data_IF_280134441785
#
_entry.id   IF_280134441785
#
_cell.length_a   1.000
_cell.length_b   1.000
_cell.length_c   1.000
_cell.angle_alpha   90.00
_cell.angle_beta   90.00
_cell.angle_gamma   90.00
#
_symmetry.space_group_name_H-M   'P 1'
#
loop_
_entity.id
_entity.type
_entity.pdbx_description
1 polymer ?
#
# COMPACT_ATOMS: atom_id res chain seq x y z
N UNK A 1 40.78 -20.70 8.06
CA UNK A 1 39.10 -21.69 8.35
C UNK A 1 38.17 -20.28 7.34
N UNK A 2 38.05 -19.86 6.30
CA UNK A 2 36.62 -19.21 5.70
C UNK A 2 35.72 -19.90 5.70
N UNK A 3 34.84 -18.90 6.70
CA UNK A 3 33.27 -19.38 6.82
C UNK A 3 32.83 -18.60 6.04
N UNK A 4 32.35 -18.95 4.53
CA UNK A 4 31.04 -18.11 4.13
C UNK A 4 29.96 -18.41 4.50
N UNK A 5 29.42 -17.11 4.28
CA UNK A 5 27.98 -17.61 4.80
C UNK A 5 27.16 -18.01 3.74
N UNK A 6 25.92 -18.71 4.50
CA UNK A 6 25.59 -19.27 3.11
C UNK A 6 24.67 -18.47 2.46
N UNK A 7 24.75 -18.30 1.27
CA UNK A 7 24.14 -17.90 -0.27
C UNK A 7 22.74 -18.11 -0.32
N UNK A 8 21.41 -17.01 0.06
CA UNK A 8 20.25 -17.32 -0.34
C UNK A 8 20.24 -18.03 -1.52
N UNK A 9 19.74 -19.60 -1.60
CA UNK A 9 19.63 -20.25 -2.78
C UNK A 9 18.89 -19.42 -3.34
N UNK A 10 18.31 -19.04 -4.40
CA UNK A 10 16.92 -18.14 -5.09
C UNK A 10 16.58 -19.45 -5.86
N UNK A 11 15.42 -20.30 -5.26
CA UNK A 11 14.85 -21.14 -5.88
C UNK A 11 13.94 -20.55 -6.89
N UNK A 12 14.05 -21.27 -8.32
CA UNK A 12 14.03 -20.81 -10.08
C UNK A 12 12.30 -20.33 -9.56
N UNK A 13 12.42 -18.57 -9.65
CA UNK A 13 11.38 -18.09 -10.55
C UNK A 13 10.68 -18.95 -11.73
N UNK A 14 9.36 -18.76 -11.91
CA UNK A 14 8.58 -19.10 -13.09
C UNK A 14 8.94 -18.65 -14.03
N UNK A 15 10.09 -19.65 -15.28
CA UNK A 15 10.24 -18.88 -16.29
C UNK A 15 9.77 -17.72 -17.06
N UNK A 16 10.56 -16.46 -17.06
CA UNK A 16 10.09 -15.02 -17.60
C UNK A 16 8.93 -15.06 -18.66
N UNK A 17 7.74 -14.72 -18.35
CA UNK A 17 6.93 -14.37 -19.22
C UNK A 17 8.01 -13.19 -19.84
N UNK A 18 7.96 -13.25 -21.56
CA UNK A 18 8.98 -12.44 -21.64
C UNK A 18 8.96 -10.81 -21.59
N UNK A 19 9.73 -10.57 -20.89
CA UNK A 19 9.75 -9.32 -20.23
C UNK A 19 9.50 -7.42 -21.43
N UNK A 20 8.41 -7.34 -21.22
CA UNK A 20 7.65 -6.29 -22.54
C UNK A 20 6.80 -4.79 -21.91
N UNK A 21 8.37 -4.34 -21.62
CA UNK A 21 8.00 -2.93 -21.01
C UNK A 21 6.76 -2.41 -21.58
N UNK A 22 6.22 -2.20 -22.62
CA UNK A 22 5.01 -1.39 -23.26
C UNK A 22 3.80 -2.30 -22.57
N UNK A 23 3.85 -3.25 -22.87
CA UNK A 23 2.61 -4.11 -22.02
C UNK A 23 2.26 -3.87 -20.81
N UNK A 24 3.80 -3.77 -20.17
CA UNK A 24 3.83 -3.16 -18.51
C UNK A 24 3.12 -2.16 -18.20
N UNK A 25 3.67 -1.26 -19.15
CA UNK A 25 3.22 0.49 -19.28
C UNK A 25 1.71 0.48 -19.84
N UNK A 26 1.31 -0.13 -20.67
CA UNK A 26 -0.47 0.02 -20.93
C UNK A 26 -1.23 -0.82 -19.50
N UNK A 27 -0.47 -1.98 -18.97
CA UNK A 27 -1.29 -2.58 -17.45
C UNK A 27 -1.21 -1.22 -16.60
N UNK A 28 -0.31 -0.74 -16.77
CA UNK A 28 -0.21 0.43 -15.22
C UNK A 28 -0.76 1.74 -16.11
N UNK A 29 -0.88 2.36 -17.16
CA UNK A 29 -1.88 3.13 -17.50
C UNK A 29 -3.16 3.42 -17.23
N UNK A 30 -3.89 1.62 -17.83
CA UNK A 30 -5.39 1.42 -17.47
C UNK A 30 -5.40 1.15 -16.05
N UNK A 31 -4.49 0.56 -15.33
CA UNK A 31 -4.61 0.71 -13.56
C UNK A 31 -4.80 1.93 -13.01
N UNK A 32 -4.11 2.76 -13.57
CA UNK A 32 -4.21 4.36 -12.93
C UNK A 32 -5.44 4.94 -13.22
N UNK A 33 -5.81 4.65 -14.58
CA UNK A 33 -7.24 5.34 -15.71
C UNK A 33 -8.48 4.39 -14.57
N UNK A 34 -8.36 3.10 -14.47
CA UNK A 34 -9.63 2.18 -13.57
C UNK A 34 -9.28 3.65 -11.98
N UNK A 35 -8.16 3.55 -11.59
CA UNK A 35 -8.19 4.01 -10.09
C UNK A 35 -9.20 5.72 -10.54
N UNK A 36 -8.58 6.42 -10.88
CA UNK A 36 -9.22 7.50 -10.98
C UNK A 36 -10.48 7.80 -11.89
N UNK A 37 -10.93 7.12 -12.47
CA UNK A 37 -12.22 6.42 -12.43
C UNK A 37 -13.68 6.01 -11.44
N UNK A 38 -13.01 5.31 -10.52
CA UNK A 38 -13.55 5.24 -9.32
C UNK A 38 -13.77 6.41 -8.90
N UNK A 39 -13.31 7.66 -8.50
CA UNK A 39 -13.37 8.95 -7.96
C UNK A 39 -15.14 9.31 -8.56
N UNK A 40 -15.10 9.35 -10.14
CA UNK A 40 -15.90 9.50 -11.05
C UNK A 40 -17.50 9.19 -10.33
N UNK A 41 -17.40 7.39 -10.15
CA UNK A 41 -18.49 7.11 -10.16
C UNK A 41 -18.80 7.84 -8.04
N UNK A 42 -18.27 8.22 -7.12
CA UNK A 42 -18.73 8.80 -6.53
C UNK A 42 -19.03 10.28 -6.82
N UNK A 43 -18.35 10.97 -7.21
CA UNK A 43 -18.23 12.34 -7.40
C UNK A 43 -19.63 12.84 -7.89
N UNK A 44 -19.72 12.19 -9.38
CA UNK A 44 -20.40 12.32 -10.42
C UNK A 44 -22.25 12.56 -10.40
N UNK A 45 -22.89 11.52 -9.69
CA UNK A 45 -23.87 11.97 -8.86
C UNK A 45 -24.48 12.75 -8.21
N UNK A 46 -23.58 13.17 -7.55
CA UNK A 46 -23.65 14.39 -6.76
C UNK A 46 -22.24 14.99 -6.39
N UNK A 47 -21.56 16.27 -7.27
CA UNK A 47 -20.73 17.31 -7.02
C UNK A 47 -20.69 17.84 -6.31
N UNK A 48 -21.92 18.37 -5.94
CA UNK A 48 -22.59 19.32 -4.94
C UNK A 48 -21.93 18.98 -3.19
N UNK A 49 -22.27 17.56 -3.02
CA UNK A 49 -21.56 17.31 -1.40
C UNK A 49 -20.41 17.44 -1.39
N UNK A 50 -20.07 17.27 0.14
CA UNK A 50 -18.56 17.40 0.41
C UNK A 50 -17.88 16.21 -0.23
N UNK A 51 -16.59 16.23 -0.14
CA UNK A 51 -15.64 14.88 -0.23
C UNK A 51 -15.19 14.53 1.01
N UNK A 52 -16.59 13.95 1.92
CA UNK A 52 -16.54 13.10 3.34
C UNK A 52 -14.77 12.69 3.14
N UNK A 53 -14.62 11.69 4.51
CA UNK A 53 -13.64 10.68 4.58
C UNK A 53 -14.62 9.29 4.05
N UNK A 54 -15.69 9.16 3.93
CA UNK A 54 -16.32 7.88 3.96
C UNK A 54 -16.69 8.05 2.68
N UNK A 55 -16.57 9.38 1.60
CA UNK A 55 -16.62 9.45 -0.02
C UNK A 55 -15.46 9.27 -0.01
N UNK A 56 -13.97 9.44 -0.04
CA UNK A 56 -13.13 8.92 -0.25
C UNK A 56 -12.94 7.41 -0.33
N UNK A 57 -12.72 7.37 0.95
CA UNK A 57 -13.08 5.89 1.40
C UNK A 57 -13.48 4.97 0.37
N UNK A 58 -14.99 5.52 0.13
CA UNK A 58 -15.81 4.29 -1.01
C UNK A 58 -15.06 4.81 -2.66
N UNK A 59 -13.99 6.34 -2.56
CA UNK A 59 -13.74 6.21 -4.64
C UNK A 59 -12.57 4.67 -3.89
N UNK A 60 -11.70 4.58 -3.11
CA UNK A 60 -10.92 3.83 -3.32
C UNK A 60 -11.23 2.25 -3.40
N UNK A 61 -12.39 2.35 -2.74
CA UNK A 61 -12.97 0.77 -2.61
C UNK A 61 -13.37 0.66 -3.95
N UNK A 62 -13.99 1.64 -4.56
CA UNK A 62 -14.36 1.08 -5.92
C UNK A 62 -12.95 1.06 -6.85
N UNK A 63 -12.26 1.87 -6.69
CA UNK A 63 -11.28 1.52 -7.27
C UNK A 63 -10.54 0.19 -7.11
N UNK A 64 -10.59 -0.09 -5.75
CA UNK A 64 -10.14 -2.14 -5.13
C UNK A 64 -10.69 -2.79 -6.16
N UNK A 65 -11.97 -3.03 -6.40
CA UNK A 65 -12.63 -3.52 -7.15
C UNK A 65 -12.13 -3.53 -8.48
N UNK A 66 -12.48 -2.70 -9.40
CA UNK A 66 -12.07 -2.33 -10.45
C UNK A 66 -10.35 -3.33 -10.40
N UNK A 67 -9.81 -3.12 -9.94
CA UNK A 67 -8.02 -3.46 -9.87
C UNK A 67 -8.14 -4.49 -9.66
N UNK A 68 -8.80 -5.29 -8.78
CA UNK A 68 -8.59 -6.68 -8.99
C UNK A 68 -9.78 -7.39 -9.61
N UNK A 69 -11.05 -6.89 -10.64
CA UNK A 69 -11.19 -7.38 -11.60
C UNK A 69 -10.27 -7.60 -12.85
N UNK A 70 -9.24 -6.13 -13.11
CA UNK A 70 -8.14 -6.31 -13.95
C UNK A 70 -7.15 -7.45 -13.87
N UNK A 71 -6.51 -7.61 -12.51
CA UNK A 71 -5.66 -8.47 -11.73
C UNK A 71 -6.60 -9.82 -12.24
N UNK A 72 -7.76 -9.95 -11.98
CA UNK A 72 -8.52 -11.95 -12.55
C UNK A 72 -8.37 -11.49 -13.80
N UNK A 73 -8.72 -10.59 -14.66
CA UNK A 73 -8.71 -10.49 -16.10
C UNK A 73 -7.17 -11.11 -16.88
N UNK A 74 -6.63 -10.49 -16.21
CA UNK A 74 -4.84 -10.53 -16.58
C UNK A 74 -4.10 -12.06 -15.89
N UNK A 75 -5.30 -13.01 -15.04
CA UNK A 75 -4.94 -14.23 -14.55
C UNK A 75 -5.38 -15.31 -14.47
N UNK A 76 -6.59 -15.10 -14.97
CA UNK A 76 -7.46 -15.91 -15.07
C UNK A 76 -7.31 -17.24 -15.92
N UNK A 77 -6.11 -16.93 -16.36
CA UNK A 77 -5.54 -18.50 -17.18
C UNK A 77 -4.24 -18.82 -16.78
N UNK A 78 -3.39 -18.24 -15.91
CA UNK A 78 -1.83 -18.47 -15.17
C UNK A 78 -2.45 -18.84 -13.88
N UNK A 79 -2.92 -18.56 -12.94
CA UNK A 79 -3.05 -19.33 -11.39
C UNK A 79 -2.95 -18.06 -10.63
N UNK A 80 -4.31 -17.49 -10.73
CA UNK A 80 -4.13 -16.04 -9.82
C UNK A 80 -3.59 -15.92 -8.34
N UNK A 81 -4.14 -17.35 -7.73
CA UNK A 81 -3.39 -17.34 -6.01
C UNK A 81 -1.63 -17.23 -5.86
N UNK A 82 -0.85 -17.77 -6.97
CA UNK A 82 0.27 -18.06 -7.31
C UNK A 82 1.08 -16.34 -7.06
N UNK A 83 0.04 -15.78 -7.83
CA UNK A 83 0.38 -14.36 -7.90
C UNK A 83 0.09 -13.41 -6.58
N UNK A 84 -1.08 -13.98 -5.90
CA UNK A 84 -1.35 -13.43 -4.36
C UNK A 84 -0.21 -13.93 -3.47
N UNK A 85 -0.02 -14.61 -3.37
CA UNK A 85 0.14 -16.21 -1.85
C UNK A 85 1.92 -15.28 -1.97
N UNK A 86 2.17 -15.55 -3.28
CA UNK A 86 4.13 -15.22 -3.28
C UNK A 86 4.57 -16.84 -3.33
N UNK A 87 5.99 -16.43 -2.91
CA UNK A 87 6.76 -17.99 -2.23
C UNK A 87 7.16 -17.71 -0.78
N UNK A 88 7.36 -16.98 -0.13
CA UNK A 88 7.79 -16.48 1.28
C UNK A 88 6.63 -15.76 2.18
N UNK A 89 5.79 -16.52 3.32
CA UNK A 89 4.98 -15.39 3.85
C UNK A 89 5.49 -15.28 4.75
N UNK A 90 5.41 -16.16 5.97
CA UNK A 90 6.15 -15.71 7.20
C UNK A 90 7.29 -14.88 7.47
N UNK A 91 8.58 -14.73 7.03
CA UNK A 91 9.72 -14.11 7.28
C UNK A 91 9.41 -12.94 6.69
N UNK A 92 9.27 -12.15 5.53
CA UNK A 92 8.85 -11.16 5.37
C UNK A 92 7.70 -10.27 6.13
N UNK A 93 6.65 -11.18 6.61
CA UNK A 93 5.30 -10.65 7.33
C UNK A 93 5.87 -10.36 8.85
N UNK A 94 6.37 -11.39 9.55
CA UNK A 94 7.25 -11.01 10.50
C UNK A 94 7.90 -9.82 10.94
N UNK A 95 9.15 -10.02 9.90
CA UNK A 95 10.01 -8.74 10.00
C UNK A 95 9.37 -7.25 9.91
N UNK A 96 8.30 -7.34 8.31
CA UNK A 96 7.72 -6.26 8.13
C UNK A 96 6.41 -5.72 9.22
N UNK A 97 6.23 -6.53 10.13
CA UNK A 97 4.98 -6.11 11.44
C UNK A 97 6.08 -5.24 12.15
N UNK A 98 7.39 -5.78 12.97
CA UNK A 98 7.70 -5.01 13.64
C UNK A 98 8.68 -4.29 13.40
N UNK A 99 8.92 -3.92 12.07
CA UNK A 99 8.99 -2.71 11.04
C UNK A 99 8.30 -1.25 11.43
N UNK A 100 6.71 -2.34 11.37
CA UNK A 100 5.41 -1.05 10.98
C UNK A 100 5.65 -0.96 12.18
N UNK A 101 5.50 -1.66 13.30
CA UNK A 101 4.75 -1.28 14.73
C UNK A 101 6.27 -0.50 15.26
N UNK A 102 7.57 -0.47 14.86
CA UNK A 102 8.49 0.30 15.13
C UNK A 102 8.61 1.84 14.34
N UNK A 103 8.50 1.68 13.60
CA UNK A 103 7.66 2.92 12.39
C UNK A 103 7.12 3.86 13.06
N UNK A 104 5.82 3.31 13.36
CA UNK A 104 4.56 4.20 13.95
C UNK A 104 5.01 4.30 15.00
N UNK A 105 5.34 3.83 16.69
CA UNK A 105 5.51 4.38 17.50
C UNK A 105 7.18 5.08 17.66
N UNK A 106 7.86 4.87 16.60
CA UNK A 106 8.64 6.26 17.01
C UNK A 106 8.32 7.42 16.06
N UNK A 107 7.70 7.48 15.23
CA UNK A 107 6.95 8.39 14.93
C UNK A 107 5.80 9.40 15.71
N UNK A 108 5.30 8.42 16.44
CA UNK A 108 4.68 8.78 17.60
C UNK A 108 5.53 9.32 18.81
N UNK A 109 6.32 8.80 19.29
CA UNK A 109 7.36 9.48 19.92
C UNK A 109 7.94 10.62 19.84
N UNK A 110 8.59 10.68 18.07
CA UNK A 110 9.20 11.94 18.02
C UNK A 110 7.91 12.99 17.89
N UNK A 111 7.14 13.15 17.59
CA UNK A 111 5.60 13.89 17.72
C UNK A 111 5.49 14.41 18.98
N UNK A 112 5.42 13.55 20.10
CA UNK A 112 5.44 13.61 21.37
C UNK A 112 6.35 14.65 21.77
N UNK A 113 7.64 13.82 21.96
CA UNK A 113 8.95 14.51 22.41
C UNK A 113 8.82 16.03 21.77
N UNK A 114 8.56 16.54 20.93
CA UNK A 114 9.04 18.05 20.25
C UNK A 114 7.59 18.48 19.97
N UNK A 115 6.25 18.44 20.98
CA UNK A 115 5.48 18.92 20.60
C UNK A 115 4.10 18.97 19.79
N UNK A 116 4.62 19.11 18.40
CA UNK A 116 3.74 18.35 17.12
C UNK A 116 2.83 17.70 16.95
N UNK A 117 1.91 18.84 16.30
CA UNK A 117 0.40 18.31 16.56
C UNK A 117 -0.32 17.27 15.38
N UNK A 118 -0.96 16.99 16.20
CA UNK A 118 -1.72 16.05 15.26
C UNK A 118 -2.18 16.45 13.78
N UNK A 119 -1.78 15.77 13.11
CA UNK A 119 -2.80 15.88 11.48
C UNK A 119 -3.97 16.38 11.64
N UNK A 120 -4.08 17.18 10.54
CA UNK A 120 -5.77 18.23 10.60
C UNK A 120 -6.32 17.02 10.32
N UNK A 121 -6.17 16.25 9.27
CA UNK A 121 -7.16 15.06 8.02
C UNK A 121 -7.31 14.43 9.04
N UNK A 122 -6.38 14.07 10.13
CA UNK A 122 -6.56 12.54 10.78
C UNK A 122 -7.22 12.98 12.29
N UNK A 123 -7.33 14.50 12.71
CA UNK A 123 -8.33 14.71 14.11
C UNK A 123 -9.94 15.19 13.17
N UNK A 124 -9.75 15.22 12.23
CA UNK A 124 -11.46 15.75 11.25
C UNK A 124 -11.54 14.20 10.93
N UNK A 125 -11.32 13.24 10.59
CA UNK A 125 -11.15 12.24 10.17
C UNK A 125 -12.31 11.47 10.13
N UNK A 126 -13.01 11.73 11.33
CA UNK A 126 -14.67 10.98 12.01
C UNK A 126 -15.36 11.99 12.47
N UNK A 127 -15.22 13.54 11.99
CA UNK A 127 -16.87 14.39 12.13
C UNK A 127 -17.67 14.15 11.93
N UNK A 128 -18.38 14.54 12.53
CA UNK A 128 -20.28 14.32 12.19
C UNK A 128 -20.61 12.70 12.54
N UNK A 129 -19.60 11.94 12.33
CA UNK A 129 -20.31 10.48 12.62
C UNK A 129 -20.47 9.91 13.88
N UNK A 130 -21.81 8.70 13.41
CA UNK A 130 -21.99 8.24 14.94
C UNK A 130 -21.35 6.62 14.98
N UNK A 131 -21.39 6.24 16.24
CA UNK A 131 -20.51 5.20 16.46
C UNK A 131 -20.51 3.72 15.76
N UNK A 132 -21.36 3.70 14.60
CA UNK A 132 -21.71 2.64 13.82
C UNK A 132 -21.19 3.25 12.38
N UNK A 133 -21.02 4.54 12.32
CA UNK A 133 -20.38 4.86 11.02
C UNK A 133 -18.87 5.26 11.22
N UNK A 134 -17.93 5.33 12.29
CA UNK A 134 -16.75 5.66 12.83
C UNK A 134 -16.37 3.89 12.90
N UNK A 135 -17.33 2.72 12.73
CA UNK A 135 -17.09 1.46 12.82
C UNK A 135 -16.54 0.98 11.39
N UNK A 136 -18.08 1.40 10.68
CA UNK A 136 -17.41 1.13 9.02
C UNK A 136 -16.76 1.86 8.33
N UNK A 137 -16.44 3.03 9.04
CA UNK A 137 -15.53 3.74 8.18
C UNK A 137 -13.98 3.16 8.42
N UNK A 138 -13.81 2.56 9.51
CA UNK A 138 -12.67 2.25 9.99
C UNK A 138 -12.19 0.90 9.44
N UNK A 139 -13.55 -0.05 9.29
CA UNK A 139 -13.32 -1.23 8.71
C UNK A 139 -12.83 -1.48 7.17
N UNK A 140 -13.68 -0.47 6.40
CA UNK A 140 -13.63 0.21 5.06
C UNK A 140 -12.34 0.80 4.52
N UNK A 141 -11.60 1.53 5.84
CA UNK A 141 -10.21 2.06 5.53
C UNK A 141 -8.48 0.93 5.81
N UNK A 142 -9.16 0.26 6.72
CA UNK A 142 -8.89 -1.17 6.67
C UNK A 142 -8.42 -2.56 5.83
N UNK A 143 -9.70 -2.19 4.97
CA UNK A 143 -9.75 -3.31 3.74
C UNK A 143 -9.62 -2.99 2.52
N UNK A 144 -10.31 -1.42 1.72
CA UNK A 144 -10.15 -1.69 0.79
C UNK A 144 -8.85 -0.76 0.02
N UNK A 145 -8.22 0.87 1.17
CA UNK A 145 -7.18 1.26 0.52
C UNK A 145 -5.90 0.33 0.72
N UNK A 146 -6.00 -0.30 1.77
CA UNK A 146 -4.85 -1.35 1.33
C UNK A 146 -4.74 -2.35 0.11
N UNK A 147 -5.37 -3.35 -0.27
CA UNK A 147 -5.71 -3.52 -2.11
C UNK A 147 -5.81 -2.38 -2.39
N UNK A 148 -6.48 -1.52 -2.75
CA UNK A 148 -6.30 -0.53 -4.41
C UNK A 148 -4.96 -0.24 -4.06
N UNK A 149 -4.02 -0.11 -2.98
CA UNK A 149 -2.71 1.09 -3.69
C UNK A 149 -1.53 -0.39 -3.84
N UNK A 150 -1.78 -1.22 -2.98
CA UNK A 150 -0.63 -2.23 -3.14
C UNK A 150 -1.03 -3.13 -4.51
N UNK A 151 -2.28 -3.06 -4.95
CA UNK A 151 -2.45 -3.47 -6.33
C UNK A 151 -1.41 -2.24 -7.38
N UNK A 152 -1.97 -1.27 -7.27
CA UNK A 152 -1.78 -0.05 -7.92
C UNK A 152 -0.09 -0.03 -7.88
N UNK A 153 0.32 0.39 -6.96
CA UNK A 153 1.87 0.64 -6.37
C UNK A 153 2.63 -0.71 -6.41
N UNK A 154 2.30 -1.83 -5.98
CA UNK A 154 3.56 -2.50 -5.62
C UNK A 154 3.13 -4.12 -6.80
N UNK A 155 1.95 -4.10 -7.50
CA UNK A 155 1.66 -4.69 -8.12
C UNK A 155 2.12 -4.25 -9.92
N UNK A 156 1.31 -3.19 -10.40
CA UNK A 156 1.20 -2.70 -12.02
C UNK A 156 2.15 -1.44 -11.72
N UNK A 157 2.86 -0.73 -10.69
CA UNK A 157 3.73 0.17 -11.24
C UNK A 157 5.14 -0.50 -11.05
N UNK A 158 5.30 -0.96 -9.99
CA UNK A 158 6.80 -2.01 -9.68
C UNK A 158 6.82 -2.77 -11.08
N UNK A 159 6.34 -3.42 -11.08
CA UNK A 159 6.40 -4.51 -12.28
C UNK A 159 6.69 -4.20 -13.58
N UNK A 160 6.13 -2.38 -14.05
CA UNK A 160 7.55 -1.68 -14.72
C UNK A 160 8.47 -2.02 -14.98
N UNK A 161 9.09 -2.25 -13.80
CA UNK A 161 10.91 -2.39 -13.92
C UNK A 161 10.91 -3.82 -14.16
N UNK A 162 12.09 -4.21 -14.80
CA UNK A 162 12.55 -5.60 -14.72
C UNK A 162 12.89 -6.36 -13.63
N UNK A 163 12.31 -6.51 -12.49
CA UNK A 163 12.62 -7.11 -10.97
C UNK A 163 13.66 -8.38 -11.02
N UNK A 164 13.55 -8.89 -12.35
CA UNK A 164 14.37 -10.53 -12.56
C UNK A 164 15.34 -10.14 -12.96
N UNK A 165 15.87 -8.59 -13.50
CA UNK A 165 17.15 -8.65 -14.27
C UNK A 165 18.42 -8.34 -12.64
N UNK A 166 18.26 -8.56 -11.12
CA UNK A 166 18.90 -8.28 -10.31
C UNK A 166 18.70 -7.05 -9.38
N UNK A 167 19.38 -7.48 -7.92
CA UNK A 167 18.73 -5.77 -6.87
C UNK A 167 18.73 -4.63 -7.42
N UNK A 168 19.51 -3.93 -9.03
CA UNK A 168 19.62 -3.21 -9.16
C UNK A 168 18.37 -2.60 -9.18
N UNK A 169 17.33 -3.18 -10.24
CA UNK A 169 16.02 -2.95 -10.62
C UNK A 169 14.93 -3.21 -9.18
N UNK A 170 15.21 -3.75 -8.72
CA UNK A 170 14.47 -4.46 -7.65
C UNK A 170 13.74 -2.78 -6.30
N UNK A 171 15.40 -2.32 -6.30
CA UNK A 171 15.41 -1.00 -5.47
C UNK A 171 15.14 -0.28 -6.16
N UNK A 172 15.29 0.06 -7.19
CA UNK A 172 14.70 1.27 -8.43
C UNK A 172 13.11 1.29 -8.10
N UNK A 173 12.70 -0.43 -8.65
CA UNK A 173 11.21 -0.18 -8.27
C UNK A 173 10.57 -0.23 -6.93
N UNK A 174 11.47 -0.30 -5.99
CA UNK A 174 10.76 0.04 -4.35
C UNK A 174 10.84 1.57 -4.36
N UNK A 175 12.00 2.22 -4.63
CA UNK A 175 12.36 3.74 -4.43
C UNK A 175 11.50 4.45 -5.23
N UNK A 176 10.79 4.17 -6.73
CA UNK A 176 10.21 4.68 -7.26
C UNK A 176 9.04 4.68 -6.77
N UNK A 177 8.55 3.76 -6.69
CA UNK A 177 7.09 2.97 -5.63
C UNK A 177 6.69 3.60 -4.75
N UNK A 178 7.69 3.79 -4.35
CA UNK A 178 7.52 4.77 -2.36
C UNK A 178 7.41 6.12 -2.70
N UNK A 179 8.54 6.68 -3.64
CA UNK A 179 8.40 8.13 -3.67
C UNK A 179 6.94 8.31 -4.46
N UNK A 180 6.68 7.69 -5.23
CA UNK A 180 4.77 8.40 -6.15
C UNK A 180 4.24 7.68 -4.83
N UNK A 181 4.05 6.97 -4.57
CA UNK A 181 3.30 6.54 -2.97
C UNK A 181 2.91 7.87 -1.55
N UNK A 182 4.20 8.48 -1.40
CA UNK A 182 3.89 9.48 -0.44
C UNK A 182 3.63 10.74 -1.20
N UNK A 183 4.14 10.85 -2.36
CA UNK A 183 3.81 11.70 -3.64
C UNK A 183 2.14 12.30 -3.53
N UNK A 184 1.67 11.08 -3.23
CA UNK A 184 0.07 10.93 -3.41
C UNK A 184 -0.98 11.33 -1.93
N UNK A 185 -0.30 11.38 -1.25
CA UNK A 185 -0.56 11.46 0.34
C UNK A 185 -0.29 12.76 0.81
N UNK A 186 -1.27 13.88 -0.03
CA UNK A 186 -1.17 15.44 0.07
C UNK A 186 -1.87 16.04 1.21
N UNK A 187 -2.86 15.13 1.58
CA UNK A 187 -3.44 14.83 2.83
C UNK A 187 -2.81 15.74 4.05
N UNK A 188 -1.88 15.12 4.49
CA UNK A 188 -0.82 15.22 5.74
C UNK A 188 0.59 16.17 5.77
N UNK A 189 0.78 17.53 6.84
CA UNK A 189 1.47 18.12 6.77
C UNK A 189 2.73 17.98 7.35
N UNK A 190 2.72 17.11 8.47
CA UNK A 190 3.50 17.23 9.54
C UNK A 190 5.03 16.34 8.59
N UNK A 191 6.43 16.87 8.64
CA UNK A 191 7.13 16.51 7.86
C UNK A 191 7.53 14.62 8.80
N UNK A 192 7.41 14.80 9.96
CA UNK A 192 7.20 13.47 10.80
C UNK A 192 6.39 12.56 9.89
N UNK A 193 5.56 12.90 9.96
CA UNK A 193 4.20 11.63 8.69
C UNK A 193 4.62 11.49 7.76
N UNK A 194 5.42 12.60 6.73
CA UNK A 194 5.70 12.28 5.38
C UNK A 194 7.24 11.28 5.68
N UNK A 195 7.65 11.43 6.98
CA UNK A 195 9.24 10.51 7.04
C UNK A 195 8.53 8.91 7.03
N UNK A 196 7.64 8.88 8.27
CA UNK A 196 6.75 7.78 8.33
C UNK A 196 6.37 6.91 7.15
N UNK A 197 5.58 8.00 6.61
CA UNK A 197 5.11 7.42 5.23
C UNK A 197 6.26 6.65 3.83
N UNK A 198 6.80 7.32 4.09
CA UNK A 198 8.06 6.84 3.09
C UNK A 198 9.04 5.65 3.87
N UNK A 199 8.88 5.96 5.34
CA UNK A 199 9.52 4.21 5.64
C UNK A 199 8.40 2.94 5.44
N UNK A 200 7.25 3.92 5.30
CA UNK A 200 5.71 2.44 5.24
C UNK A 200 6.16 2.03 4.04
N UNK A 201 6.45 3.36 3.43
CA UNK A 201 6.68 2.75 1.58
C UNK A 201 7.47 1.85 1.38
N UNK A 202 8.83 2.11 2.16
CA UNK A 202 9.83 0.88 1.93
C UNK A 202 9.57 -0.12 2.08
N UNK A 203 9.16 0.02 3.41
CA UNK A 203 8.30 -1.58 4.31
C UNK A 203 7.87 -2.38 3.31
N UNK A 204 6.68 -1.96 2.61
CA UNK A 204 6.02 -2.55 1.55
C UNK A 204 6.48 -2.79 0.31
N UNK A 205 7.02 -2.02 -0.51
CA UNK A 205 8.20 -2.43 -1.48
C UNK A 205 9.18 -3.53 -1.29
N UNK A 206 9.50 -3.32 -0.02
CA UNK A 206 10.65 -4.84 0.07
C UNK A 206 10.21 -6.30 0.68
N UNK A 207 8.42 -5.93 1.39
CA UNK A 207 7.86 -7.16 1.37
C UNK A 207 7.42 -7.60 0.27
N UNK A 208 6.57 -6.59 -0.86
CA UNK A 208 6.20 -7.23 -1.96
C UNK A 208 7.61 -7.87 -2.79
N UNK A 209 9.25 -7.69 -2.15
CA UNK A 209 9.85 -8.40 -3.47
C UNK A 209 10.55 -9.46 -2.56
N UNK A 210 10.41 -9.49 -1.33
CA UNK A 210 10.96 -10.80 -0.25
C UNK A 210 9.59 -11.57 -0.27
N UNK A 211 8.83 -11.28 -0.55
CA UNK A 211 7.50 -12.56 -0.46
C UNK A 211 7.23 -12.97 -1.77
N UNK A 212 7.48 -12.45 -3.31
CA UNK A 212 7.00 -12.25 -4.26
C UNK A 212 5.57 -12.05 -4.66
N UNK A 213 4.77 -12.22 -3.47
CA UNK A 213 3.31 -11.99 -3.60
C UNK A 213 3.16 -10.84 -3.66
N UNK A 214 1.46 -10.82 -3.09
CA UNK A 214 0.67 -9.29 -2.68
C UNK A 214 0.19 -9.17 -1.38
N UNK A 215 -0.18 -11.19 -1.09
CA UNK A 215 -0.58 -10.86 0.48
C UNK A 215 0.10 -10.41 1.66
N UNK A 216 1.43 -10.12 1.08
CA UNK A 216 2.25 -9.56 2.51
C UNK A 216 2.09 -8.19 2.54
N UNK A 217 2.36 -7.55 1.71
CA UNK A 217 2.00 -6.24 1.61
C UNK A 217 0.80 -5.55 1.85
N UNK A 218 -0.35 -5.99 1.56
CA UNK A 218 -1.80 -6.57 1.91
C UNK A 218 -2.29 -6.43 3.17
N UNK A 219 -1.32 -7.25 4.06
CA UNK A 219 -1.63 -7.36 5.56
C UNK A 219 -0.82 -6.67 6.01
N UNK A 220 0.53 -6.01 5.81
CA UNK A 220 1.01 -5.16 6.85
C UNK A 220 0.52 -3.71 6.32
N UNK A 221 0.04 -3.30 5.30
CA UNK A 221 -0.68 -1.61 4.66
C UNK A 221 -2.00 -1.70 5.60
N UNK A 222 -2.66 -2.75 5.50
CA UNK A 222 -4.07 -3.16 6.78
C UNK A 222 -3.61 -2.90 7.62
N UNK A 223 -2.28 -3.51 8.18
CA UNK A 223 -2.08 -3.20 9.66
C UNK A 223 -1.81 -1.79 10.33
N UNK A 224 -0.66 -1.37 9.14
CA UNK A 224 -0.33 0.05 9.25
C UNK A 224 -1.57 1.05 9.27
N UNK A 225 -3.03 0.72 8.83
CA UNK A 225 -4.26 1.46 9.07
C UNK A 225 -4.73 1.56 10.15
N UNK A 226 -4.43 0.08 10.95
CA UNK A 226 -4.90 -0.45 12.19
C UNK A 226 -4.04 0.35 13.37
N UNK A 227 -2.87 0.46 13.03
CA UNK A 227 -1.88 1.08 13.97
C UNK A 227 -1.81 2.85 13.92
N UNK A 228 -2.60 2.88 12.85
CA UNK A 228 -2.70 4.71 12.70
C UNK A 228 -4.24 5.10 13.19
N UNK A 229 -4.93 4.64 12.89
CA UNK A 229 -6.60 4.81 14.13
C UNK A 229 -6.18 4.80 15.13
N UNK A 230 -5.38 3.60 15.67
CA UNK A 230 -5.82 3.27 17.47
C UNK A 230 -4.65 4.67 17.74
N UNK A 231 -3.69 5.03 17.37
CA UNK A 231 -3.12 6.06 18.01
C UNK A 231 -3.50 7.31 17.94
N UNK A 232 -4.30 7.47 16.61
CA UNK A 232 -5.41 8.18 16.72
C UNK A 232 -6.17 8.81 17.68
N UNK A 233 -6.80 7.61 17.25
CA UNK A 233 -7.96 7.36 18.72
C UNK A 233 -7.63 7.54 19.73
N UNK A 234 -6.83 7.00 20.57
CA UNK A 234 -5.91 6.93 21.68
C UNK A 234 -5.17 8.41 22.23
N UNK A 235 -5.00 9.64 21.29
CA UNK A 235 -4.64 11.13 21.06
C UNK A 235 -6.08 11.85 21.05
N UNK A 236 -7.35 11.48 21.53
CA UNK A 236 -8.65 11.92 21.42
C UNK A 236 -9.04 12.09 22.62
N UNK A 237 -8.46 12.32 23.85
CA UNK A 237 -8.27 12.70 25.24
C UNK A 237 -7.87 13.49 25.71
#
# INVERSE_FOLDING_TARGET
MQTSAPALSSPAAPVPSNYNFFKRLAMLVLAVVIYLAASLIVVLPDPSLPLTSQRLINTVGYAAVGLLVLLFLQYRKQGLAEVIMGQRLRQPLVYGLVAMVGTYALGGLVMSLFDIPRESFMVHFYDGLGPMQVALLSLTLVLFPPVAEELLFRHYLMRVFPLHKGRFWQWTAIVVSTLVFVGLHDQYDNYVTLVTLLVVGLILGIARVASGGLLVPVLLHACAEVVAITINYLQMD
#
